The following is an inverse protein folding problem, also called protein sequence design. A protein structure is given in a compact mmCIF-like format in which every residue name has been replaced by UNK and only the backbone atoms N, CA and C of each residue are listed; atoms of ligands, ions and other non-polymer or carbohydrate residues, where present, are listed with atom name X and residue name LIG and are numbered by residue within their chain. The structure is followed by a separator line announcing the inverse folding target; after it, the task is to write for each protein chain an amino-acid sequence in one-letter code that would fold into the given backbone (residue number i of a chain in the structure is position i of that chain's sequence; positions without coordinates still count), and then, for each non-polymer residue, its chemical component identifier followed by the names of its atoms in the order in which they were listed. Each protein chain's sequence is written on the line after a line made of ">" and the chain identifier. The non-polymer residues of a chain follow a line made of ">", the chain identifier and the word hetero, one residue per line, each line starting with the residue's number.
data_IF_901411509682
#
_entry.id   IF_901411509682
#
_cell.length_a   1.000
_cell.length_b   1.000
_cell.length_c   1.000
_cell.angle_alpha   90.00
_cell.angle_beta   90.00
_cell.angle_gamma   90.00
#
_symmetry.space_group_name_H-M   'P 1'
#
loop_
_entity.id
_entity.type
_entity.pdbx_description
1 polymer ?
#
# COMPACT_ATOMS: atom_id res chain seq x y z
N UNK A 1 25.16 22.31 36.16
CA UNK A 1 24.61 21.03 35.92
C UNK A 1 23.15 20.78 35.76
N UNK A 2 22.95 21.05 33.49
CA UNK A 2 21.58 21.54 33.65
C UNK A 2 21.13 20.54 32.51
N UNK A 3 22.31 19.51 32.00
CA UNK A 3 21.50 18.90 30.67
C UNK A 3 21.20 17.27 31.03
N UNK A 4 21.14 16.53 32.36
CA UNK A 4 20.66 15.50 32.37
C UNK A 4 18.82 15.85 32.61
N UNK A 5 18.43 16.69 33.54
CA UNK A 5 17.27 16.82 33.58
C UNK A 5 16.10 17.26 32.45
N UNK A 6 16.82 17.81 31.54
CA UNK A 6 16.11 18.06 30.21
C UNK A 6 16.16 16.39 29.19
N UNK A 7 16.79 15.89 29.31
CA UNK A 7 16.82 14.39 28.55
C UNK A 7 15.94 13.43 28.95
N UNK A 8 15.54 13.30 30.71
CA UNK A 8 14.85 12.57 31.05
C UNK A 8 13.11 12.87 30.89
N UNK A 9 12.96 14.64 30.64
CA UNK A 9 11.71 15.13 30.62
C UNK A 9 11.44 14.68 29.13
N UNK A 10 12.43 14.60 28.33
CA UNK A 10 12.11 14.53 26.99
C UNK A 10 11.68 12.78 26.35
N UNK A 11 12.40 12.15 27.01
CA UNK A 11 12.34 10.86 26.98
C UNK A 11 11.10 10.04 27.97
N UNK A 12 10.13 10.93 28.95
CA UNK A 12 9.07 10.81 29.27
C UNK A 12 8.40 11.01 28.35
N UNK A 13 8.27 12.89 27.49
CA UNK A 13 7.61 13.30 26.99
C UNK A 13 7.48 12.64 26.02
N UNK A 14 8.57 11.78 25.08
CA UNK A 14 8.80 11.21 23.95
C UNK A 14 7.58 9.17 24.30
N UNK A 15 7.91 8.92 25.46
CA UNK A 15 7.25 7.63 25.98
C UNK A 15 5.72 7.99 26.18
N UNK A 16 4.89 9.24 27.05
CA UNK A 16 3.79 9.31 27.04
C UNK A 16 3.24 9.57 25.45
N UNK A 17 3.85 10.80 24.50
CA UNK A 17 3.38 10.46 22.86
C UNK A 17 2.87 9.09 22.39
N UNK A 18 4.03 8.23 22.44
CA UNK A 18 4.05 6.67 21.94
C UNK A 18 2.81 5.84 22.50
N UNK A 19 2.58 6.33 24.28
CA UNK A 19 1.52 5.51 24.93
C UNK A 19 0.26 6.00 24.61
N UNK A 20 0.19 7.43 24.16
CA UNK A 20 -1.32 7.62 23.93
C UNK A 20 -1.71 7.52 22.51
N UNK A 21 -0.33 7.63 21.73
CA UNK A 21 -0.87 7.21 20.16
C UNK A 21 0.12 5.69 19.71
N UNK A 22 -0.85 4.73 20.13
CA UNK A 22 0.24 3.26 19.97
C UNK A 22 0.05 3.87 18.26
N UNK A 23 0.98 3.87 17.46
CA UNK A 23 1.56 3.49 16.30
C UNK A 23 1.24 2.35 16.05
N UNK A 24 0.44 1.91 15.70
CA UNK A 24 -0.26 0.46 14.61
C UNK A 24 0.91 -0.19 14.50
N UNK A 25 1.85 -0.79 14.77
CA UNK A 25 3.15 -1.58 14.57
C UNK A 25 3.08 -1.71 12.90
N UNK A 26 3.37 -1.08 12.19
CA UNK A 26 3.57 -1.05 10.38
C UNK A 26 4.43 -2.53 10.38
N UNK A 27 3.79 -3.03 9.86
CA UNK A 27 4.49 -4.76 8.71
C UNK A 27 5.71 -3.94 8.42
N UNK A 28 6.65 -5.29 8.06
CA UNK A 28 7.90 -4.57 7.02
C UNK A 28 7.54 -4.84 5.61
N UNK A 29 6.15 -5.45 5.87
CA UNK A 29 5.24 -5.39 4.48
C UNK A 29 4.87 -4.04 4.01
N UNK A 30 4.07 -3.02 5.25
CA UNK A 30 3.02 -2.23 5.04
C UNK A 30 4.51 -1.13 4.86
N UNK A 31 5.58 -0.79 5.32
CA UNK A 31 6.71 -0.43 4.93
C UNK A 31 7.15 -0.39 4.11
N UNK A 32 7.43 -1.65 3.17
CA UNK A 32 7.80 -1.81 1.46
C UNK A 32 6.31 -1.48 0.40
N UNK A 33 5.40 -1.29 1.12
CA UNK A 33 4.38 -0.37 0.47
C UNK A 33 4.44 0.67 0.40
N UNK A 34 4.66 1.37 1.52
CA UNK A 34 4.80 2.58 1.74
C UNK A 34 6.04 3.57 1.05
N UNK A 35 6.89 2.97 0.96
CA UNK A 35 8.44 2.90 0.42
C UNK A 35 7.94 3.00 -1.03
N UNK A 36 7.79 2.44 -1.85
CA UNK A 36 6.58 1.72 -3.03
C UNK A 36 6.02 2.95 -3.91
N UNK A 37 5.02 3.55 -2.70
CA UNK A 37 4.30 4.86 -3.24
C UNK A 37 4.92 6.07 -2.90
N UNK A 38 5.66 6.19 -2.00
CA UNK A 38 6.56 7.00 -2.00
C UNK A 38 7.54 7.47 -3.31
N UNK A 39 8.60 6.45 -3.45
CA UNK A 39 8.79 6.29 -4.70
C UNK A 39 8.03 7.10 -6.19
N UNK A 40 7.05 6.45 -6.53
CA UNK A 40 6.02 7.14 -7.23
C UNK A 40 5.51 8.22 -7.42
N UNK A 41 4.82 8.86 -5.83
CA UNK A 41 5.61 10.18 -5.96
C UNK A 41 6.37 11.24 -6.09
N UNK A 42 7.20 10.64 -5.93
CA UNK A 42 8.90 11.77 -6.30
C UNK A 42 8.86 11.44 -7.66
N UNK A 43 8.70 10.60 -8.48
CA UNK A 43 8.85 10.37 -9.62
C UNK A 43 7.74 11.44 -10.35
N UNK A 44 6.94 11.51 -9.77
CA UNK A 44 5.67 12.99 -10.15
C UNK A 44 4.51 12.29 -10.71
N UNK A 45 4.42 10.91 -10.27
CA UNK A 45 3.05 10.43 -10.85
C UNK A 45 1.88 10.50 -11.04
N UNK A 46 1.32 11.56 -11.48
CA UNK A 46 0.27 12.16 -11.59
C UNK A 46 -1.01 11.52 -12.24
N UNK A 47 -1.10 10.52 -12.78
CA UNK A 47 -2.15 9.54 -13.26
C UNK A 47 -2.48 8.62 -12.98
N UNK A 48 -3.89 8.25 -13.28
CA UNK A 48 -4.10 6.76 -12.74
C UNK A 48 -3.82 5.74 -13.96
N UNK A 49 -3.28 4.48 -13.03
CA UNK A 49 -2.63 3.45 -13.00
C UNK A 49 -3.16 1.98 -13.15
N UNK A 50 -4.14 1.38 -13.59
CA UNK A 50 -4.39 0.52 -13.41
C UNK A 50 -4.02 -0.98 -13.65
N UNK A 51 -4.02 -2.45 -12.94
CA UNK A 51 -3.28 -3.18 -13.30
C UNK A 51 -4.23 -5.02 -12.62
N UNK A 52 -4.53 -5.33 -13.40
CA UNK A 52 -5.48 -6.64 -13.47
C UNK A 52 -4.55 -7.49 -12.80
N UNK A 53 -5.10 -8.08 -11.80
CA UNK A 53 -3.86 -9.36 -11.05
C UNK A 53 -3.26 -10.03 -11.99
N UNK A 54 -3.86 -10.66 -12.94
CA UNK A 54 -3.79 -11.53 -14.26
C UNK A 54 -2.41 -11.08 -14.52
N UNK A 55 -2.49 -9.86 -14.97
CA UNK A 55 -1.42 -8.81 -15.98
C UNK A 55 -0.27 -8.83 -14.99
N UNK A 56 -0.36 -8.55 -14.01
CA UNK A 56 1.24 -8.80 -13.00
C UNK A 56 1.20 -10.04 -12.86
N UNK A 57 0.72 -10.93 -12.55
CA UNK A 57 0.99 -12.64 -12.09
C UNK A 57 0.02 -13.40 -12.69
N UNK A 58 -0.56 -14.15 -13.89
CA UNK A 58 -0.78 -15.23 -13.93
C UNK A 58 -1.60 -15.88 -12.82
N UNK A 59 -0.70 -16.12 -11.87
CA UNK A 59 -1.03 -17.07 -10.58
C UNK A 59 -1.66 -16.30 -9.33
N UNK A 60 -2.18 -15.40 -9.80
CA UNK A 60 -2.70 -14.41 -8.59
C UNK A 60 -4.25 -14.14 -9.36
N UNK A 61 -4.39 -14.69 -10.90
CA UNK A 61 -5.56 -14.64 -11.20
C UNK A 61 -6.69 -15.66 -10.88
N UNK A 62 -5.80 -16.88 -10.39
CA UNK A 62 -6.66 -18.30 -10.00
C UNK A 62 -6.55 -18.42 -8.38
N UNK A 63 -5.54 -16.94 -7.85
CA UNK A 63 -5.66 -17.65 -6.40
C UNK A 63 -7.05 -17.40 -5.79
N UNK A 64 -6.94 -17.74 -4.88
CA UNK A 64 -8.07 -17.31 -3.87
C UNK A 64 -7.84 -17.08 -2.34
N UNK A 65 -7.98 -15.51 -2.61
CA UNK A 65 -7.40 -15.03 -1.15
C UNK A 65 -8.59 -15.13 -0.22
N UNK A 66 -9.85 -15.39 -0.15
CA UNK A 66 -10.91 -15.84 0.49
C UNK A 66 -12.14 -16.56 -0.42
N UNK A 67 -11.68 -17.99 0.16
CA UNK A 67 -13.11 -19.34 -0.03
C UNK A 67 -14.13 -18.69 0.05
N UNK A 68 -14.36 -18.58 1.42
CA UNK A 68 -15.88 -17.79 2.47
C UNK A 68 -16.80 -17.25 1.68
N UNK A 69 -15.75 -15.93 0.93
CA UNK A 69 -16.62 -14.79 0.07
C UNK A 69 -16.30 -14.82 -1.66
N UNK A 70 -16.05 -16.00 -1.84
CA UNK A 70 -15.42 -15.80 -3.70
C UNK A 70 -14.41 -15.17 -3.53
N UNK A 71 -13.16 -14.78 -2.63
CA UNK A 71 -12.80 -13.53 -3.52
C UNK A 71 -11.92 -14.45 -4.27
N UNK A 72 -11.55 -14.12 -5.44
CA UNK A 72 -10.45 -14.82 -6.53
C UNK A 72 -9.92 -14.03 -7.37
N UNK A 73 -8.72 -14.13 -7.30
CA UNK A 73 -7.58 -12.69 -7.90
C UNK A 73 -8.24 -12.41 -9.31
N UNK A 74 -8.87 -12.84 -10.18
CA UNK A 74 -9.05 -12.61 -11.49
C UNK A 74 -10.03 -11.06 -11.34
N UNK A 75 -10.80 -11.10 -10.62
CA UNK A 75 -12.28 -9.75 -10.06
C UNK A 75 -11.10 -8.81 -10.09
N UNK A 76 -10.17 -8.95 -9.36
CA UNK A 76 -9.20 -7.68 -8.81
C UNK A 76 -8.60 -6.83 -9.69
N UNK A 77 -8.24 -5.52 -9.29
CA UNK A 77 -6.80 -4.92 -10.17
C UNK A 77 -6.37 -4.12 -8.97
N UNK A 78 -4.71 -4.18 -9.26
CA UNK A 78 -4.39 -2.91 -8.36
C UNK A 78 -4.15 -1.83 -9.07
N UNK A 79 -4.84 -0.49 -8.23
CA UNK A 79 -5.04 1.13 -9.14
C UNK A 79 -4.25 2.03 -8.10
N UNK A 80 -2.94 2.25 -9.01
CA UNK A 80 -2.40 4.21 -8.91
C UNK A 80 -3.61 4.66 -8.84
N UNK A 81 -4.07 5.43 -7.83
CA UNK A 81 -4.78 6.31 -7.64
C UNK A 81 -5.12 7.43 -6.74
N UNK A 82 -5.69 9.21 -7.39
CA UNK A 82 -5.47 10.10 -6.15
C UNK A 82 -6.93 9.79 -5.02
N UNK A 83 -6.23 9.78 -3.71
CA UNK A 83 -7.61 9.54 -2.70
C UNK A 83 -8.37 10.91 -2.60
N UNK A 84 -9.75 10.98 -2.98
CA UNK A 84 -10.55 12.29 -3.24
C UNK A 84 -10.95 13.30 -2.19
N UNK A 85 -10.22 12.60 -0.52
CA UNK A 85 -10.64 13.19 0.51
C UNK A 85 -8.95 13.96 0.91
N UNK A 86 -8.08 13.05 0.58
CA UNK A 86 -6.63 13.39 0.78
C UNK A 86 -5.75 14.60 -0.12
N UNK A 87 -6.59 14.20 -1.34
CA UNK A 87 -5.64 14.37 -2.80
C UNK A 87 -4.06 13.77 -2.80
N UNK A 88 -3.72 13.23 -1.90
CA UNK A 88 -2.36 11.95 -2.16
C UNK A 88 -2.86 10.79 -2.71
N UNK A 89 -1.99 10.56 -3.47
CA UNK A 89 -2.05 9.20 -4.33
C UNK A 89 -1.21 8.28 -3.79
N UNK A 90 -2.07 6.81 -3.83
CA UNK A 90 -2.02 5.75 -2.79
C UNK A 90 -2.47 4.05 -3.75
N UNK A 91 -1.81 3.19 -3.90
CA UNK A 91 -2.62 2.04 -4.28
C UNK A 91 -3.46 1.51 -3.34
N UNK A 92 -4.65 0.90 -4.14
CA UNK A 92 -5.78 0.46 -3.97
C UNK A 92 -6.22 -1.09 -4.77
N UNK A 93 -6.71 -1.57 -3.94
CA UNK A 93 -7.00 -2.77 -4.78
C UNK A 93 -8.26 -2.78 -4.83
N UNK A 94 -8.96 -2.70 -5.78
CA UNK A 94 -10.05 -2.94 -6.53
C UNK A 94 -11.06 -3.84 -7.15
N UNK A 95 -12.03 -4.24 -6.47
CA UNK A 95 -12.79 -5.29 -7.09
C UNK A 95 -13.75 -4.91 -8.16
N UNK A 96 -13.76 -5.66 -9.19
CA UNK A 96 -14.29 -5.08 -10.91
C UNK A 96 -16.00 -5.88 -10.57
N UNK A 97 -16.47 -6.89 -9.81
CA UNK A 97 -17.47 -7.30 -9.63
C UNK A 97 -18.03 -6.16 -8.36
N UNK A 98 -17.77 -6.02 -7.69
CA UNK A 98 -19.00 -5.13 -6.35
C UNK A 98 -18.57 -3.59 -6.44
N UNK A 99 -17.37 -2.88 -7.46
CA UNK A 99 -17.13 -1.81 -7.39
C UNK A 99 -16.34 -1.29 -6.19
N UNK A 100 -15.86 -2.30 -5.08
CA UNK A 100 -15.50 -1.97 -3.76
C UNK A 100 -14.16 -1.87 -3.98
N UNK A 101 -13.48 -0.30 -3.37
CA UNK A 101 -11.99 -0.71 -3.11
C UNK A 101 -11.62 -0.54 -2.09
N UNK A 102 -10.28 -0.70 -1.52
CA UNK A 102 -9.44 -0.75 -0.11
C UNK A 102 -7.92 -0.54 -0.58
N UNK A 103 -7.57 0.73 0.30
CA UNK A 103 -6.38 0.77 0.37
C UNK A 103 -5.03 -0.48 0.04
N UNK A 104 -4.33 -0.82 -0.11
CA UNK A 104 -3.79 -2.13 -0.40
C UNK A 104 -2.88 -2.59 1.42
N UNK A 105 -2.77 -1.28 2.05
CA UNK A 105 -1.95 -1.47 3.53
C UNK A 105 -3.13 -1.61 4.03
N UNK A 106 -4.46 -1.82 3.93
CA UNK A 106 -5.56 -2.22 4.89
C UNK A 106 -6.13 -3.86 4.16
N UNK A 107 -5.49 -4.23 3.12
CA UNK A 107 -5.39 -5.57 2.57
C UNK A 107 -5.16 -7.01 3.54
N UNK A 108 -5.59 -7.99 3.84
CA UNK A 108 -4.86 -9.08 4.67
C UNK A 108 -3.47 -8.93 3.93
N UNK A 109 -2.90 -9.34 4.81
CA UNK A 109 -1.32 -9.50 4.77
C UNK A 109 -0.90 -10.74 3.83
N UNK A 110 -1.43 -11.68 3.50
CA UNK A 110 -1.75 -12.54 2.48
C UNK A 110 -1.26 -12.05 0.93
N UNK A 111 -2.31 -10.35 1.09
CA UNK A 111 -2.54 -10.44 -0.52
C UNK A 111 -1.33 -9.40 -0.44
N UNK A 112 -1.16 -8.46 0.52
CA UNK A 112 -0.33 -7.64 0.45
C UNK A 112 1.53 -8.40 0.06
N UNK A 113 1.86 -9.38 0.67
CA UNK A 113 2.92 -10.18 -0.13
C UNK A 113 3.20 -10.63 -1.21
N UNK A 114 1.72 -11.11 -1.57
CA UNK A 114 1.34 -11.23 -3.13
C UNK A 114 1.66 -10.03 -4.18
N UNK A 115 1.23 -8.96 -3.97
CA UNK A 115 1.08 -8.34 -4.60
C UNK A 115 2.72 -7.68 -4.47
N UNK A 116 3.09 -7.63 -3.43
CA UNK A 116 4.93 -6.98 -2.97
C UNK A 116 5.74 -7.69 -4.29
N UNK A 117 5.63 -8.54 -4.60
CA UNK A 117 6.01 -9.41 -4.91
C UNK A 117 5.86 -9.04 -6.75
N UNK A 118 4.99 -8.61 -7.36
CA UNK A 118 4.34 -7.79 -8.76
C UNK A 118 4.58 -7.08 -9.00
N UNK A 119 5.24 -5.70 -7.65
CA UNK A 119 5.58 -4.46 -7.73
C UNK A 119 6.47 -4.00 -9.14
N UNK A 120 7.30 -4.81 -9.40
CA UNK A 120 8.42 -4.72 -10.45
C UNK A 120 7.75 -4.41 -11.68
N UNK A 121 6.56 -5.98 -11.44
CA UNK A 121 6.15 -5.57 -13.07
C UNK A 121 4.88 -4.83 -13.49
N UNK A 122 4.20 -4.16 -11.78
CA UNK A 122 3.81 -2.49 -12.17
C UNK A 122 4.57 -1.57 -12.51
N UNK A 123 5.55 -1.39 -11.85
CA UNK A 123 6.37 -0.17 -12.25
C UNK A 123 6.75 -0.35 -13.32
N UNK A 124 6.80 -1.72 -13.95
CA UNK A 124 7.25 -1.38 -15.65
C UNK A 124 6.17 -1.05 -16.50
N UNK A 125 4.68 -1.31 -16.10
CA UNK A 125 3.69 -0.72 -17.00
C UNK A 125 3.64 0.67 -16.51
N UNK A 126 3.59 1.31 -15.44
CA UNK A 126 3.69 2.93 -15.40
C UNK A 126 4.80 3.31 -16.38
N UNK A 127 6.20 2.74 -16.34
CA UNK A 127 7.53 3.25 -16.94
C UNK A 127 7.06 2.70 -18.61
N UNK A 128 6.50 2.02 -19.19
CA UNK A 128 5.75 2.12 -20.64
C UNK A 128 4.69 3.04 -20.69
N UNK A 129 3.62 3.39 -19.74
CA UNK A 129 3.11 4.60 -20.02
C UNK A 129 3.73 5.76 -19.95
N UNK A 130 4.61 6.26 -19.69
CA UNK A 130 5.26 7.17 -18.93
C UNK A 130 6.20 7.97 -21.14
N UNK A 131 6.76 6.59 -21.25
CA UNK A 131 7.31 6.44 -22.87
C UNK A 131 6.50 6.97 -24.34
N UNK A 132 5.25 6.96 -23.68
CA UNK A 132 3.98 7.19 -24.61
C UNK A 132 3.40 8.92 -24.69
#
# INVERSE_FOLDING_TARGET
>A
MTNNTTLIELKEKMNQIIKDNPAKAQSKIDREIFMFEEELRELGLSFEVDANFNELDSSLGQHVFNSTHGFIGQDYCLKWTKNPQTSVWYLVVLNNKSNGQKGLIDCPDEMKVKLLSTFSVFASKIAGMLKD
#
